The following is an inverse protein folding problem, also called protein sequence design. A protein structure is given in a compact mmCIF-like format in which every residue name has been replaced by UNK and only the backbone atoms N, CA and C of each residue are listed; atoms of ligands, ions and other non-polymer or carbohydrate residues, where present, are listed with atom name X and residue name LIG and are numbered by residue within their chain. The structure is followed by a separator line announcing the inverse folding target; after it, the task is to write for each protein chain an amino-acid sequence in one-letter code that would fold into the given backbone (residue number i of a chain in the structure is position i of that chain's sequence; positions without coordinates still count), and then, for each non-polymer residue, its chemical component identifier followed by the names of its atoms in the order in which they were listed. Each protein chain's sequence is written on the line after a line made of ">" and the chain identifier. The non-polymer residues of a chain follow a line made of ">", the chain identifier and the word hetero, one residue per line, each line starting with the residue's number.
data_IF_498507466902
#
_entry.id   IF_498507466902
#
_cell.length_a   1.000
_cell.length_b   1.000
_cell.length_c   1.000
_cell.angle_alpha   90.00
_cell.angle_beta   90.00
_cell.angle_gamma   90.00
#
_symmetry.space_group_name_H-M   'P 1'
#
loop_
_entity.id
_entity.type
_entity.pdbx_description
1 polymer ?
#
# COMPACT_ATOMS: atom_id res chain seq x y z
N UNK A 1 47.80 32.86 -27.28
CA UNK A 1 46.35 33.23 -26.77
C UNK A 1 46.23 33.38 -25.32
N UNK A 2 45.86 34.12 -24.47
CA UNK A 2 45.69 33.92 -23.37
C UNK A 2 44.36 33.14 -23.04
N UNK A 3 44.13 32.25 -22.22
CA UNK A 3 42.78 31.92 -21.77
C UNK A 3 42.48 32.47 -20.93
N UNK A 4 41.08 32.65 -20.74
CA UNK A 4 40.07 33.68 -20.04
C UNK A 4 39.70 32.76 -18.20
N UNK A 5 40.17 33.33 -17.47
CA UNK A 5 39.66 32.50 -16.32
C UNK A 5 37.85 32.26 -16.30
N UNK A 6 37.73 31.35 -15.31
CA UNK A 6 36.40 31.22 -15.48
C UNK A 6 34.99 32.29 -14.34
N UNK A 7 33.91 32.32 -14.78
CA UNK A 7 33.38 33.09 -14.35
C UNK A 7 33.31 32.67 -12.95
N UNK A 8 32.76 33.69 -12.01
CA UNK A 8 32.37 33.29 -10.55
C UNK A 8 30.57 32.57 -10.44
N UNK A 9 30.61 31.46 -9.95
CA UNK A 9 29.17 31.21 -9.66
C UNK A 9 28.71 32.00 -9.27
N UNK A 10 26.80 32.51 -9.02
CA UNK A 10 26.41 33.59 -7.79
C UNK A 10 26.09 32.47 -6.90
N UNK A 11 26.47 33.43 -5.37
CA UNK A 11 26.19 32.79 -3.99
C UNK A 11 24.28 32.69 -4.22
N UNK A 12 23.91 31.77 -3.64
CA UNK A 12 22.55 31.27 -3.39
C UNK A 12 22.45 32.30 -2.14
N UNK A 13 21.22 33.53 -2.24
CA UNK A 13 20.40 34.30 -1.09
C UNK A 13 20.48 33.51 -0.08
N UNK A 14 20.66 33.89 0.96
CA UNK A 14 20.12 33.12 2.68
C UNK A 14 18.96 33.94 2.60
N UNK A 15 17.54 32.60 2.97
CA UNK A 15 16.69 32.54 3.75
C UNK A 15 16.36 33.34 5.09
N UNK A 16 15.39 34.45 5.22
CA UNK A 16 14.68 35.23 6.14
C UNK A 16 14.77 34.28 7.49
N UNK A 17 14.83 34.77 8.60
CA UNK A 17 14.64 33.87 10.09
C UNK A 17 12.97 33.95 9.80
N UNK A 18 12.34 33.41 10.95
CA UNK A 18 11.41 33.77 11.20
C UNK A 18 11.28 34.47 12.54
N UNK A 19 10.93 35.74 11.99
CA UNK A 19 10.16 36.33 12.95
C UNK A 19 8.88 36.06 13.76
N UNK A 20 9.40 36.29 15.27
CA UNK A 20 8.13 36.16 16.38
C UNK A 20 7.42 37.36 16.28
N UNK A 21 5.92 36.62 15.69
CA UNK A 21 4.53 36.88 16.58
C UNK A 21 4.18 36.88 17.14
N UNK A 22 4.37 36.96 18.44
CA UNK A 22 3.16 36.69 19.56
C UNK A 22 2.35 38.07 19.06
N UNK A 23 0.81 37.75 18.83
CA UNK A 23 0.50 38.55 19.39
C UNK A 23 -1.31 38.24 20.36
N UNK A 24 -1.51 38.10 21.12
CA UNK A 24 -2.98 38.11 21.92
C UNK A 24 -3.88 38.07 21.11
N UNK A 25 -5.13 37.82 21.20
CA UNK A 25 -6.37 37.51 21.39
C UNK A 25 -6.91 36.92 22.32
N UNK A 26 -6.90 37.10 23.97
CA UNK A 26 -7.91 37.55 25.08
C UNK A 26 -9.19 35.98 24.42
N UNK A 27 -9.53 35.67 25.32
CA UNK A 27 -10.19 35.47 26.91
C UNK A 27 -11.42 36.21 26.06
N UNK A 28 -13.12 35.87 26.21
CA UNK A 28 -13.93 35.70 27.28
C UNK A 28 -15.12 35.01 26.62
N UNK A 29 -16.18 34.76 27.79
CA UNK A 29 -17.21 34.06 27.45
C UNK A 29 -17.30 32.63 28.51
N UNK A 30 -17.57 32.29 29.46
CA UNK A 30 -18.48 33.00 30.79
C UNK A 30 -19.84 32.50 30.26
N UNK A 31 -20.55 31.67 30.95
CA UNK A 31 -21.80 30.97 31.18
C UNK A 31 -22.12 29.47 29.95
N UNK A 32 -22.99 28.97 30.79
CA UNK A 32 -23.74 28.68 31.51
C UNK A 32 -24.17 27.04 31.82
N UNK A 33 -23.74 26.62 33.13
CA UNK A 33 -24.40 25.20 33.49
C UNK A 33 -25.76 24.91 33.09
N UNK A 34 -26.11 23.94 32.37
CA UNK A 34 -27.52 23.41 32.42
C UNK A 34 -27.42 21.98 32.60
N UNK A 35 -27.98 21.36 33.46
CA UNK A 35 -27.93 20.25 34.32
C UNK A 35 -29.02 19.32 33.71
N UNK A 36 -28.92 19.21 32.21
CA UNK A 36 -29.70 17.98 31.77
C UNK A 36 -29.45 16.89 32.39
N UNK A 37 -30.27 16.48 33.52
CA UNK A 37 -30.25 14.80 33.98
C UNK A 37 -31.25 14.17 32.93
N UNK A 38 -30.50 13.05 31.85
CA UNK A 38 -31.25 12.53 31.08
C UNK A 38 -31.66 11.58 31.59
N UNK A 39 -32.53 10.19 31.46
CA UNK A 39 -32.72 9.51 32.00
C UNK A 39 -31.98 7.88 31.70
N UNK A 40 -31.61 6.86 32.00
CA UNK A 40 -30.67 5.90 31.84
C UNK A 40 -31.49 4.92 30.72
N UNK A 41 -31.40 5.10 29.49
CA UNK A 41 -32.09 4.48 28.75
C UNK A 41 -31.28 3.40 28.46
N UNK A 42 -31.92 2.13 28.94
CA UNK A 42 -31.68 0.45 28.61
C UNK A 42 -30.60 -0.08 27.18
N UNK A 43 -29.92 -0.75 27.77
CA UNK A 43 -28.94 -1.37 27.03
C UNK A 43 -29.64 -2.37 26.66
N UNK A 44 -30.13 -1.92 24.46
CA UNK A 44 -30.35 -2.88 23.77
C UNK A 44 -29.01 -3.77 23.40
N UNK A 45 -29.18 -5.13 23.80
CA UNK A 45 -28.12 -6.20 22.99
C UNK A 45 -28.50 -6.33 21.38
N UNK A 46 -27.67 -5.84 20.97
CA UNK A 46 -27.84 -5.43 19.36
C UNK A 46 -27.27 -6.29 19.10
N UNK A 47 -27.83 -7.84 18.41
CA UNK A 47 -26.93 -8.56 17.23
C UNK A 47 -26.48 -8.00 16.31
N UNK A 48 -25.58 -7.28 16.27
CA UNK A 48 -24.52 -7.10 14.99
C UNK A 48 -23.40 -7.80 15.14
N UNK A 49 -22.51 -8.37 14.02
CA UNK A 49 -21.64 -9.09 14.13
C UNK A 49 -20.83 -8.13 15.26
N UNK A 50 -19.56 -9.27 15.39
CA UNK A 50 -18.80 -8.81 16.19
C UNK A 50 -17.68 -7.91 15.15
N UNK A 51 -17.64 -6.51 15.78
CA UNK A 51 -16.81 -5.54 14.96
C UNK A 51 -14.76 -5.38 15.50
N UNK A 52 -13.93 -5.87 14.76
CA UNK A 52 -12.57 -5.66 15.42
C UNK A 52 -11.74 -4.32 14.92
N UNK A 53 -11.31 -3.78 15.54
CA UNK A 53 -10.02 -2.89 15.10
C UNK A 53 -8.95 -3.70 14.80
N UNK A 54 -8.24 -3.71 13.93
CA UNK A 54 -7.15 -3.95 13.84
C UNK A 54 -6.08 -3.57 14.74
N UNK A 55 -4.94 -4.11 15.27
CA UNK A 55 -4.09 -3.61 15.84
C UNK A 55 -3.06 -2.39 14.85
N UNK A 56 -3.07 -1.74 15.77
CA UNK A 56 -1.75 -0.65 15.39
C UNK A 56 -0.94 -1.02 13.85
N UNK A 57 -0.49 -0.58 12.99
CA UNK A 57 0.47 -0.85 11.78
C UNK A 57 1.46 -0.43 12.79
N UNK A 58 2.73 -1.17 12.32
CA UNK A 58 4.25 -0.95 13.04
C UNK A 58 4.61 0.25 11.54
N UNK A 59 5.59 1.10 12.21
CA UNK A 59 6.06 2.27 11.39
C UNK A 59 7.45 1.54 10.89
N UNK A 60 7.64 1.51 9.93
CA UNK A 60 8.71 1.54 8.84
C UNK A 60 9.41 2.45 8.87
N UNK A 61 10.73 2.99 9.70
CA UNK A 61 11.17 4.10 9.72
C UNK A 61 12.19 4.66 8.21
N UNK A 62 12.46 3.75 7.32
CA UNK A 62 12.99 3.67 6.26
C UNK A 62 11.96 3.93 5.21
N UNK A 63 10.85 3.94 5.31
CA UNK A 63 9.65 4.44 4.58
C UNK A 63 9.14 2.68 3.74
N UNK A 64 8.94 2.56 2.89
CA UNK A 64 8.02 1.43 2.32
C UNK A 64 8.93 0.61 1.50
N UNK A 65 8.75 -0.39 1.75
CA UNK A 65 9.55 -1.68 1.36
C UNK A 65 8.24 -2.61 0.06
N UNK A 66 7.65 -2.72 -0.72
CA UNK A 66 7.41 -2.74 -1.82
C UNK A 66 7.88 -4.26 -2.26
N UNK A 67 9.24 -4.84 -1.77
CA UNK A 67 10.07 -5.48 -1.89
C UNK A 67 10.05 -7.16 -0.77
N UNK A 68 9.43 -6.61 0.40
CA UNK A 68 9.43 -7.88 1.31
C UNK A 68 8.64 -8.89 1.15
N UNK A 69 8.85 -9.74 1.74
CA UNK A 69 8.22 -11.21 1.66
C UNK A 69 7.06 -10.91 1.58
N UNK A 70 6.17 -10.76 2.56
CA UNK A 70 4.47 -10.37 2.74
C UNK A 70 4.02 -9.59 2.14
N UNK A 71 4.70 -8.52 1.54
CA UNK A 71 4.47 -7.82 0.02
C UNK A 71 4.48 -8.65 -0.78
N UNK A 72 5.26 -9.23 -1.25
CA UNK A 72 5.38 -10.24 -2.28
C UNK A 72 4.44 -11.02 -2.62
N UNK A 73 4.22 -11.92 -1.60
CA UNK A 73 3.31 -12.80 -1.10
C UNK A 73 2.19 -12.55 -1.11
N UNK A 74 1.61 -11.14 -0.48
CA UNK A 74 0.20 -10.60 -1.19
C UNK A 74 -0.24 -9.93 -2.25
N UNK A 75 0.91 -10.17 -2.93
CA UNK A 75 0.74 -9.90 -4.81
C UNK A 75 1.10 -11.01 -5.41
N UNK A 76 0.69 -12.08 -4.88
CA UNK A 76 1.12 -13.68 -5.61
C UNK A 76 2.05 -14.02 -6.03
N UNK A 77 3.15 -13.32 -5.48
CA UNK A 77 4.56 -13.81 -6.14
C UNK A 77 5.18 -14.47 -5.22
N UNK A 78 5.85 -15.82 -5.38
CA UNK A 78 6.82 -16.29 -4.76
C UNK A 78 7.83 -15.46 -4.99
N UNK A 79 8.13 -15.04 -3.23
CA UNK A 79 9.84 -14.43 -3.06
C UNK A 79 11.12 -15.39 -3.79
N UNK A 80 11.88 -14.88 -4.46
CA UNK A 80 13.15 -15.88 -4.77
C UNK A 80 14.10 -16.68 -3.56
N UNK A 81 14.47 -17.70 -3.78
CA UNK A 81 15.45 -17.80 -2.50
C UNK A 81 16.45 -17.29 -1.90
N UNK A 82 16.74 -17.28 -0.58
CA UNK A 82 17.28 -16.56 0.01
C UNK A 82 16.77 -14.62 0.28
N UNK A 83 15.85 -14.97 -0.15
CA UNK A 83 15.12 -13.22 0.16
C UNK A 83 14.46 -13.22 0.97
N UNK A 84 14.89 -13.24 2.55
CA UNK A 84 13.98 -12.81 3.67
C UNK A 84 14.24 -11.29 4.13
N UNK A 85 13.49 -10.54 3.80
CA UNK A 85 12.88 -9.10 4.07
C UNK A 85 11.55 -8.79 4.47
N UNK A 86 11.49 -9.16 5.90
CA UNK A 86 10.03 -8.72 6.47
C UNK A 86 9.65 -7.40 6.48
N UNK A 87 8.23 -7.47 6.03
CA UNK A 87 7.57 -6.03 6.12
C UNK A 87 7.41 -5.74 7.48
N UNK A 88 6.99 -4.76 7.73
CA UNK A 88 6.38 -4.18 9.31
C UNK A 88 5.17 -4.28 8.86
N UNK A 89 4.70 -4.96 10.45
CA UNK A 89 3.38 -5.64 10.64
C UNK A 89 2.02 -4.65 9.63
N UNK A 90 1.20 -4.95 9.53
CA UNK A 90 0.13 -4.30 8.77
C UNK A 90 -1.34 -4.28 9.84
N UNK A 91 -1.82 -3.32 10.04
CA UNK A 91 -2.59 -2.17 10.90
C UNK A 91 -3.20 -1.50 10.34
N UNK A 92 -4.13 -0.95 11.59
CA UNK A 92 -4.83 0.22 11.45
C UNK A 92 -3.83 1.45 11.54
N UNK A 93 -4.02 2.78 10.83
CA UNK A 93 -2.96 3.70 10.80
C UNK A 93 -2.97 4.41 12.37
N UNK A 94 -2.11 4.51 13.25
CA UNK A 94 -1.59 4.44 14.34
C UNK A 94 -2.00 6.09 14.71
N UNK A 95 -2.49 6.61 15.95
CA UNK A 95 -2.73 7.88 16.32
C UNK A 95 -1.55 8.66 16.09
N UNK A 96 -1.94 10.19 15.81
CA UNK A 96 -0.84 11.02 15.12
C UNK A 96 0.02 10.72 14.12
N UNK A 97 -0.41 9.53 13.31
CA UNK A 97 0.27 9.12 11.97
C UNK A 97 -0.22 9.95 11.11
N UNK A 98 0.51 11.14 10.60
CA UNK A 98 -0.28 12.25 9.21
C UNK A 98 0.13 12.14 7.93
N UNK A 99 -0.86 11.18 7.49
CA UNK A 99 0.13 10.52 5.97
C UNK A 99 -0.46 12.05 4.59
N UNK A 100 1.05 11.91 4.46
CA UNK A 100 0.96 12.85 2.74
C UNK A 100 0.85 12.21 1.63
N UNK A 101 1.19 10.99 1.21
CA UNK A 101 0.70 10.29 0.01
C UNK A 101 0.89 9.01 0.40
N UNK A 102 0.78 8.01 -0.46
CA UNK A 102 0.35 6.70 -0.63
C UNK A 102 1.01 6.16 -1.49
N UNK A 103 1.60 4.34 -1.41
CA UNK A 103 2.37 3.95 -2.02
C UNK A 103 1.92 2.55 -2.50
N UNK A 104 1.36 2.21 -3.63
CA UNK A 104 1.07 1.22 -4.12
C UNK A 104 1.59 0.43 -4.41
N UNK A 105 2.38 -0.87 -4.05
CA UNK A 105 3.03 -2.06 -4.63
C UNK A 105 2.56 -2.88 -5.56
N UNK A 106 2.89 -3.01 -6.73
CA UNK A 106 1.75 -4.00 -7.94
C UNK A 106 2.60 -4.50 -8.31
N UNK A 107 2.26 -5.85 -8.14
CA UNK A 107 2.72 -6.64 -9.25
C UNK A 107 2.61 -6.84 -10.46
N UNK A 108 3.38 -7.91 -11.11
CA UNK A 108 3.11 -8.91 -12.14
C UNK A 108 1.94 -8.45 -13.07
N UNK A 109 1.42 -9.08 -12.44
CA UNK A 109 -0.34 -9.28 -12.84
C UNK A 109 -1.25 -7.54 -12.94
N UNK A 110 -0.72 -6.85 -11.82
CA UNK A 110 -1.40 -5.37 -11.99
C UNK A 110 -0.23 -4.61 -12.91
N UNK A 111 0.65 -5.04 -13.51
CA UNK A 111 0.97 -3.86 -14.85
C UNK A 111 0.17 -4.01 -15.74
N UNK A 112 -0.33 -3.08 -16.30
CA UNK A 112 -0.66 -3.32 -17.87
C UNK A 112 -0.36 -3.84 -18.43
N UNK A 113 -0.96 -5.04 -18.70
CA UNK A 113 -0.11 -5.82 -19.84
C UNK A 113 -0.05 -5.23 -21.44
N UNK A 114 0.33 -4.31 -21.54
CA UNK A 114 0.98 -3.88 -22.55
C UNK A 114 0.69 -4.98 -23.77
N UNK A 115 -0.56 -5.22 -24.82
CA UNK A 115 -1.10 -6.16 -25.39
C UNK A 115 -0.32 -6.14 -26.45
N UNK A 116 1.14 -6.02 -26.37
CA UNK A 116 2.53 -6.13 -27.44
C UNK A 116 1.12 -7.17 -28.56
N UNK A 117 1.09 -6.12 -29.59
CA UNK A 117 -0.12 -6.81 -30.74
C UNK A 117 0.72 -8.36 -30.86
N UNK A 118 -0.22 -9.26 -30.95
CA UNK A 118 0.37 -10.62 -31.50
C UNK A 118 0.91 -10.69 -32.16
N UNK A 119 2.29 -11.64 -31.94
CA UNK A 119 3.06 -11.84 -33.29
C UNK A 119 2.25 -12.59 -33.98
N UNK A 120 2.23 -12.43 -35.50
CA UNK A 120 1.16 -12.87 -36.58
C UNK A 120 1.31 -14.44 -36.20
N UNK A 121 0.42 -14.98 -35.77
CA UNK A 121 0.48 -16.61 -34.67
C UNK A 121 0.35 -17.81 -36.14
N UNK A 122 0.08 -17.15 -37.18
CA UNK A 122 -0.06 -17.94 -38.49
C UNK A 122 1.47 -18.26 -39.32
N UNK A 123 2.71 -17.36 -38.79
CA UNK A 123 3.54 -17.48 -39.36
C UNK A 123 4.76 -18.79 -38.79
N UNK A 124 4.43 -19.22 -37.87
CA UNK A 124 5.16 -20.09 -36.32
C UNK A 124 4.31 -21.11 -36.27
N UNK A 125 3.71 -21.76 -36.86
CA UNK A 125 3.39 -23.35 -36.12
C UNK A 125 4.39 -24.20 -36.83
N UNK A 126 5.14 -24.84 -36.05
CA UNK A 126 5.90 -25.90 -36.47
C UNK A 126 5.11 -27.30 -36.98
N UNK A 127 5.93 -28.28 -37.88
CA UNK A 127 5.39 -29.20 -37.84
C UNK A 127 4.98 -30.16 -36.91
N UNK A 128 3.69 -30.61 -36.54
CA UNK A 128 3.49 -31.57 -35.56
C UNK A 128 5.05 -32.71 -35.60
N UNK A 129 5.62 -32.48 -33.78
CA UNK A 129 6.61 -33.25 -33.76
C UNK A 129 5.98 -34.95 -34.03
N UNK A 130 6.61 -35.31 -34.54
CA UNK A 130 6.69 -37.17 -34.87
C UNK A 130 6.82 -37.61 -33.41
N UNK A 131 6.24 -38.75 -33.28
CA UNK A 131 5.91 -39.30 -31.35
C UNK A 131 7.18 -39.79 -31.04
N UNK A 132 8.64 -40.04 -31.39
CA UNK A 132 9.28 -40.27 -31.25
C UNK A 132 10.62 -39.46 -30.72
N UNK A 133 10.33 -38.28 -30.36
CA UNK A 133 11.30 -37.27 -29.80
C UNK A 133 10.86 -36.91 -28.79
N UNK A 134 10.72 -37.25 -27.18
CA UNK A 134 10.80 -36.76 -26.10
C UNK A 134 11.84 -36.49 -25.16
N UNK A 135 12.68 -35.14 -25.64
CA UNK A 135 13.77 -35.59 -24.67
C UNK A 135 13.64 -35.29 -23.30
N UNK A 136 14.91 -35.47 -22.91
CA UNK A 136 14.94 -35.59 -21.59
C UNK A 136 14.54 -34.47 -20.95
N UNK A 137 13.86 -34.56 -20.23
CA UNK A 137 13.11 -33.31 -18.94
C UNK A 137 14.24 -32.68 -18.28
N UNK A 138 15.23 -31.68 -18.64
CA UNK A 138 15.99 -31.44 -18.01
C UNK A 138 15.27 -31.30 -16.40
N UNK A 139 16.27 -31.80 -15.39
CA UNK A 139 15.56 -31.49 -14.42
C UNK A 139 16.19 -30.59 -13.61
N UNK A 140 17.05 -29.69 -14.01
CA UNK A 140 16.98 -28.50 -13.61
C UNK A 140 16.30 -27.75 -13.53
N UNK A 141 15.96 -27.19 -12.11
CA UNK A 141 14.62 -26.27 -12.02
C UNK A 141 14.87 -24.94 -12.57
N UNK A 142 14.21 -24.53 -13.43
CA UNK A 142 14.55 -23.18 -14.02
C UNK A 142 15.32 -21.98 -12.69
N UNK A 143 16.15 -21.19 -13.33
CA UNK A 143 16.74 -20.28 -12.47
C UNK A 143 15.60 -19.50 -11.74
N UNK A 144 15.60 -19.48 -10.60
CA UNK A 144 13.88 -18.54 -10.55
C UNK A 144 14.08 -16.96 -11.24
N UNK A 145 13.31 -16.74 -12.32
CA UNK A 145 13.22 -15.46 -12.85
C UNK A 145 12.90 -14.07 -11.91
N UNK A 146 13.99 -13.09 -12.11
CA UNK A 146 13.90 -12.14 -11.67
C UNK A 146 12.66 -11.60 -11.16
N UNK A 147 12.09 -10.82 -10.16
CA UNK A 147 10.89 -10.71 -9.76
C UNK A 147 10.63 -9.23 -9.81
N UNK A 148 9.64 -8.52 -10.38
CA UNK A 148 9.76 -7.69 -11.04
C UNK A 148 8.53 -6.81 -10.12
N UNK A 149 8.34 -5.91 -9.42
CA UNK A 149 7.11 -4.91 -8.71
C UNK A 149 7.66 -3.95 -8.86
N UNK A 150 6.08 -2.88 -9.05
CA UNK A 150 5.90 -1.56 -9.27
C UNK A 150 5.55 -1.01 -8.25
N UNK A 151 6.16 0.38 -7.27
CA UNK A 151 5.77 1.33 -6.82
C UNK A 151 5.85 2.21 -7.01
N UNK A 152 4.06 2.34 -7.10
CA UNK A 152 3.48 3.68 -7.33
C UNK A 152 3.22 4.57 -6.01
N UNK A 153 3.96 5.74 -6.38
CA UNK A 153 3.56 6.77 -5.34
C UNK A 153 2.28 7.46 -5.50
N UNK A 154 1.36 7.98 -4.93
CA UNK A 154 0.18 8.26 -4.88
C UNK A 154 -0.03 9.84 -3.90
N UNK A 155 -0.68 10.43 -4.65
CA UNK A 155 -0.84 11.97 -3.99
C UNK A 155 -2.38 12.62 -4.25
N UNK A 156 -2.85 13.88 -3.58
CA UNK A 156 -4.08 13.93 -3.77
C UNK A 156 -4.74 14.25 -2.22
N UNK A 157 -6.36 14.32 -2.01
CA UNK A 157 -6.90 13.91 -1.11
C UNK A 157 -7.06 12.87 -0.47
N UNK A 158 -5.86 12.48 0.52
CA UNK A 158 -5.97 11.12 1.23
C UNK A 158 -7.36 11.02 2.32
N UNK A 159 -8.13 11.66 2.52
CA UNK A 159 -9.48 11.83 3.59
C UNK A 159 -10.41 10.47 2.98
N UNK A 160 -10.51 10.46 1.60
CA UNK A 160 -11.66 9.34 1.58
C UNK A 160 -10.78 8.09 1.71
N UNK A 161 -9.59 7.81 1.44
CA UNK A 161 -9.31 6.89 1.37
C UNK A 161 -8.59 6.37 3.12
N UNK A 162 -8.69 7.52 4.00
CA UNK A 162 -7.98 6.69 5.26
C UNK A 162 -9.39 6.81 5.83
N UNK A 163 -10.34 6.90 6.01
CA UNK A 163 -12.24 7.19 6.09
C UNK A 163 -12.48 5.73 5.97
N UNK A 164 -11.93 5.32 4.80
CA UNK A 164 -12.30 3.69 4.42
C UNK A 164 -11.70 2.24 5.55
N UNK A 165 -9.82 2.60 5.45
CA UNK A 165 -9.18 2.28 6.18
C UNK A 165 -9.99 2.14 7.69
N UNK A 166 -10.08 3.60 7.84
CA UNK A 166 -10.68 3.41 9.68
C UNK A 166 -11.78 2.26 9.62
N UNK A 167 -12.83 2.02 8.72
CA UNK A 167 -13.80 1.06 8.78
C UNK A 167 -13.48 0.23 9.98
N UNK A 168 -14.28 -0.78 10.47
CA UNK A 168 -13.97 -2.38 11.15
C UNK A 168 -14.25 -3.35 10.56
N UNK A 169 -13.02 -4.24 10.45
CA UNK A 169 -13.54 -5.79 9.61
C UNK A 169 -14.36 -6.34 10.90
N UNK A 170 -15.32 -7.27 9.79
CA UNK A 170 -16.16 -8.19 10.63
C UNK A 170 -15.40 -9.35 11.10
N UNK A 171 -15.69 -9.45 12.52
CA UNK A 171 -15.12 -11.15 12.36
C UNK A 171 -16.55 -11.94 12.28
N UNK A 172 -15.69 -13.43 11.48
CA UNK A 172 -16.80 -14.31 11.25
C UNK A 172 -17.17 -14.78 13.17
N UNK A 173 -18.15 -15.41 13.40
CA UNK A 173 -19.26 -15.82 14.07
C UNK A 173 -18.05 -17.60 14.38
N UNK A 174 -18.46 -18.08 15.76
CA UNK A 174 -17.68 -19.27 15.52
C UNK A 174 -18.84 -20.30 14.91
N UNK A 175 -17.76 -21.46 13.91
CA UNK A 175 -18.44 -22.39 13.33
C UNK A 175 -18.97 -22.02 11.56
N UNK A 176 -18.52 -20.53 11.34
CA UNK A 176 -18.73 -20.15 10.02
C UNK A 176 -18.32 -20.25 9.33
N UNK A 177 -18.36 -21.38 8.10
CA UNK A 177 -17.82 -21.69 7.37
C UNK A 177 -17.89 -20.07 5.89
N UNK A 178 -16.60 -20.29 4.95
CA UNK A 178 -16.29 -19.13 4.13
C UNK A 178 -15.63 -20.38 2.79
N UNK A 179 -16.18 -19.92 1.91
CA UNK A 179 -15.48 -20.55 0.59
C UNK A 179 -14.37 -20.38 0.64
N UNK A 180 -13.44 -21.58 0.35
CA UNK A 180 -11.62 -21.39 -0.07
C UNK A 180 -11.40 -20.79 -1.24
N UNK A 181 -11.83 -19.26 -1.41
CA UNK A 181 -11.43 -18.70 -2.66
C UNK A 181 -10.56 -17.40 -2.26
N UNK A 182 -9.87 -17.02 -2.77
CA UNK A 182 -8.43 -16.19 -2.78
C UNK A 182 -8.68 -14.82 -3.21
N UNK A 183 -8.86 -13.63 -2.74
CA UNK A 183 -9.12 -12.56 -3.39
C UNK A 183 -6.84 -11.86 -3.17
N UNK A 184 -7.15 -11.05 -4.35
CA UNK A 184 -5.50 -10.59 -3.84
C UNK A 184 -6.14 -9.28 -3.30
N UNK A 185 -5.59 -8.56 -1.67
CA UNK A 185 -5.63 -7.42 -1.42
C UNK A 185 -4.30 -6.32 -1.95
N UNK A 186 -4.94 -5.46 -2.52
CA UNK A 186 -3.97 -4.17 -3.04
C UNK A 186 -2.79 -3.86 -1.53
N UNK A 187 -1.48 -3.97 -2.34
CA UNK A 187 -0.54 -3.60 -0.94
C UNK A 187 -0.24 -2.47 -1.08
N UNK A 188 -0.58 -1.83 0.15
CA UNK A 188 -0.35 -0.19 0.20
C UNK A 188 -0.07 0.24 1.43
N UNK A 189 1.30 0.85 1.28
CA UNK A 189 2.11 1.66 2.27
C UNK A 189 1.35 2.91 2.28
N UNK A 190 1.26 3.46 3.44
CA UNK A 190 0.74 5.37 3.76
C UNK A 190 1.92 6.07 4.26
N UNK A 191 2.27 6.94 3.78
CA UNK A 191 3.56 7.76 3.77
C UNK A 191 3.73 8.69 4.84
N UNK A 192 4.46 9.66 6.07
CA UNK A 192 4.05 10.54 6.15
C UNK A 192 5.24 11.50 6.11
N UNK A 193 5.39 12.91 6.28
CA UNK A 193 5.81 13.79 5.34
C UNK A 193 7.75 13.69 6.08
N UNK A 194 7.98 12.87 7.16
CA UNK A 194 9.25 11.99 7.52
C UNK A 194 10.07 11.06 6.21
N UNK A 195 8.51 10.80 5.68
CA UNK A 195 9.57 9.42 4.85
C UNK A 195 9.16 8.29 5.44
N UNK A 196 8.56 8.38 6.67
CA UNK A 196 7.79 6.76 7.35
C UNK A 196 6.88 6.41 7.22
N UNK A 197 6.67 4.61 6.78
CA UNK A 197 5.46 4.35 6.44
C UNK A 197 4.92 3.59 7.30
N UNK A 198 3.74 3.05 6.94
CA UNK A 198 2.92 1.61 7.56
C UNK A 198 2.10 1.45 6.64
N UNK A 199 2.31 0.07 6.99
CA UNK A 199 1.58 -0.85 5.60
C UNK A 199 -0.17 -0.97 6.47
N UNK A 200 -0.70 -0.62 5.54
CA UNK A 200 -1.97 -0.70 5.95
C UNK A 200 -2.57 -2.36 5.74
N UNK A 201 -3.74 -2.80 6.79
CA UNK A 201 -4.49 -3.50 6.65
C UNK A 201 -6.25 -3.30 6.27
N UNK A 202 -6.19 -4.20 5.34
CA UNK A 202 -7.39 -3.44 4.59
C UNK A 202 -8.72 -3.97 5.52
N UNK A 203 -10.23 -3.30 5.34
CA UNK A 203 -11.09 -3.54 6.00
C UNK A 203 -11.89 -5.00 5.56
N UNK A 204 -12.49 -5.61 6.00
CA UNK A 204 -12.65 -7.30 5.08
C UNK A 204 -14.24 -7.79 6.02
N UNK A 205 -14.75 -8.46 5.46
CA UNK A 205 -16.00 -8.78 5.69
C UNK A 205 -15.61 -10.90 6.83
N UNK A 206 -16.56 -11.02 7.15
CA UNK A 206 -16.67 -12.25 7.90
C UNK A 206 -15.49 -13.37 7.08
N UNK A 207 -15.60 -13.30 6.35
CA UNK A 207 -14.77 -14.72 4.98
C UNK A 207 -13.24 -13.86 4.94
N UNK A 208 -12.99 -12.90 5.45
CA UNK A 208 -11.82 -12.19 5.15
C UNK A 208 -11.56 -11.13 3.22
N UNK A 209 -12.62 -11.16 2.69
CA UNK A 209 -13.04 -10.47 1.39
C UNK A 209 -12.74 -9.41 1.97
N UNK A 210 -12.39 -8.02 0.99
CA UNK A 210 -12.87 -6.82 1.18
C UNK A 210 -13.92 -6.36 1.21
N UNK A 211 -14.20 -5.43 2.28
CA UNK A 211 -15.71 -5.39 1.83
C UNK A 211 -15.98 -4.41 0.79
N UNK A 212 -16.72 -3.96 0.22
CA UNK A 212 -17.44 -3.25 -0.88
C UNK A 212 -17.00 -2.08 -1.05
N UNK A 213 -16.18 -2.18 -2.62
CA UNK A 213 -15.81 -0.08 -2.32
C UNK A 213 -14.12 0.01 -1.63
N UNK A 214 -13.98 -0.47 -0.96
CA UNK A 214 -13.16 0.11 -0.18
C UNK A 214 -11.33 0.24 -1.37
N UNK A 215 -11.53 -0.47 -1.82
CA UNK A 215 -10.42 0.12 -3.04
C UNK A 215 -10.72 1.52 -3.96
N UNK A 216 -11.95 1.95 -3.75
CA UNK A 216 -12.12 3.12 -5.15
C UNK A 216 -11.34 3.95 -4.90
N UNK A 217 -11.91 4.57 -3.55
CA UNK A 217 -10.58 5.98 -2.90
C UNK A 217 -8.87 6.06 -3.10
N UNK A 218 -8.95 4.94 -3.45
CA UNK A 218 -7.15 4.36 -4.17
C UNK A 218 -6.81 4.54 -5.40
N UNK A 219 -7.95 4.64 -6.18
CA UNK A 219 -8.04 4.29 -7.64
C UNK A 219 -8.25 6.10 -8.00
N UNK A 220 -8.92 7.19 -7.19
CA UNK A 220 -9.10 8.34 -7.41
C UNK A 220 -7.74 9.15 -6.87
N UNK A 221 -6.59 8.47 -6.36
CA UNK A 221 -5.28 9.32 -6.48
C UNK A 221 -4.61 9.16 -7.71
N UNK A 222 -3.94 10.64 -7.61
CA UNK A 222 -3.38 10.87 -8.48
C UNK A 222 -1.57 9.82 -8.69
N UNK A 223 -1.21 8.96 -9.65
CA UNK A 223 -0.03 8.86 -9.55
C UNK A 223 1.13 9.60 -10.10
N UNK A 224 1.82 10.37 -9.02
CA UNK A 224 3.10 11.16 -8.98
C UNK A 224 4.47 10.49 -9.30
N UNK A 225 4.34 9.41 -9.16
CA UNK A 225 5.55 8.95 -9.34
C UNK A 225 5.64 7.09 -9.74
N UNK A 226 6.45 7.06 -10.58
CA UNK A 226 6.64 5.31 -10.48
C UNK A 226 8.10 4.55 -10.44
N UNK A 227 8.62 3.63 -9.56
CA UNK A 227 9.73 2.94 -10.00
C UNK A 227 9.70 1.83 -9.70
N UNK A 228 10.23 1.26 -10.65
CA UNK A 228 10.46 -0.61 -10.99
C UNK A 228 11.24 -0.82 -9.93
N UNK A 229 10.84 -1.76 -9.17
CA UNK A 229 11.86 -2.92 -8.37
C UNK A 229 12.02 -4.31 -8.61
N UNK A 230 13.07 -4.72 -9.06
CA UNK A 230 13.64 -5.52 -9.31
C UNK A 230 14.40 -6.93 -8.00
N UNK A 231 13.73 -8.05 -7.75
CA UNK A 231 14.27 -8.83 -6.94
C UNK A 231 15.06 -9.90 -7.07
N UNK A 232 16.21 -10.05 -7.64
CA UNK A 232 17.52 -10.93 -8.56
C UNK A 232 17.41 -12.44 -7.36
N UNK A 233 17.09 -13.44 -7.81
CA UNK A 233 17.51 -15.03 -7.26
C UNK A 233 18.72 -14.98 -7.02
N UNK A 234 19.42 -15.20 -5.80
CA UNK A 234 20.55 -15.66 -5.80
C UNK A 234 21.93 -16.84 -5.86
#
# INVERSE_FOLDING_TARGET
>A
MPTPPPAASPRPATPPAPGARAARRDRRIAGTALALVLPAVLAGGGCGPATARPPDAAIAVDGPDCTATEVLGGLGVVPPEGHDRPAPAAGSVPAGFEPVAAVHCRGPLDAPVALVEPPDLRATIPAAPTADAVPPESTTPPDAAPVTVVEARLEGDLGPLLGVLARPSQVAPPGQACPAMWESQPQVYLVDADGRAVRVRWPSDVCGFLLDGVTRPLGALEVVRTVTRTVDGA
#
